data_IF_492075252885
#
_entry.id   IF_492075252885
#
_cell.length_a   1.000
_cell.length_b   1.000
_cell.length_c   1.000
_cell.angle_alpha   90.00
_cell.angle_beta   90.00
_cell.angle_gamma   90.00
#
_symmetry.space_group_name_H-M   'P 1'
#
loop_
_entity.id
_entity.type
_entity.pdbx_description
1 polymer ?
#
# COMPACT_ATOMS: atom_id res chain seq x y z
N UNK A 1 -15.02 8.18 9.50
CA UNK A 1 -15.57 8.17 8.21
C UNK A 1 -15.25 7.82 7.45
N UNK A 2 -15.13 5.72 7.41
CA UNK A 2 -14.82 5.09 7.13
C UNK A 2 -15.72 4.07 6.55
N UNK A 3 -16.61 4.58 5.06
CA UNK A 3 -17.46 3.74 4.25
C UNK A 3 -16.97 4.37 3.08
N UNK A 4 -15.92 3.72 2.73
CA UNK A 4 -16.73 2.68 1.17
C UNK A 4 -15.92 1.62 0.74
N UNK A 5 -15.00 1.02 0.45
CA UNK A 5 -14.44 0.17 0.04
C UNK A 5 -14.37 -1.60 0.76
N UNK A 6 -14.78 -1.38 2.19
CA UNK A 6 -14.98 -2.29 2.58
C UNK A 6 -16.61 -2.83 3.04
N UNK A 7 -17.58 -2.30 2.39
CA UNK A 7 -18.68 -2.01 2.75
C UNK A 7 -19.19 -3.20 1.13
N UNK A 8 -18.72 -2.85 0.43
CA UNK A 8 -18.72 -3.67 -0.84
C UNK A 8 -18.52 -5.22 -0.70
N UNK A 9 -17.00 -5.52 0.15
CA UNK A 9 -16.89 -7.17 0.27
C UNK A 9 -17.26 -7.16 1.29
N UNK A 10 -17.68 -6.44 2.46
CA UNK A 10 -18.57 -6.83 3.13
C UNK A 10 -20.02 -7.55 2.78
N UNK A 11 -20.23 -6.89 2.55
CA UNK A 11 -22.14 -7.27 2.03
C UNK A 11 -21.84 -8.01 0.58
N UNK A 12 -20.65 -7.93 -0.10
CA UNK A 12 -20.81 -9.43 -0.98
C UNK A 12 -20.59 -10.52 -0.43
N UNK A 13 -19.36 -10.93 0.32
CA UNK A 13 -19.11 -11.64 1.56
C UNK A 13 -20.50 -12.17 2.71
N UNK A 14 -21.18 -11.31 3.37
CA UNK A 14 -22.56 -11.22 4.04
C UNK A 14 -23.36 -11.60 2.93
N UNK A 15 -23.66 -11.73 2.03
CA UNK A 15 -24.96 -11.74 1.05
C UNK A 15 -24.37 -13.41 0.60
N UNK A 16 -23.13 -13.90 0.32
CA UNK A 16 -22.55 -15.22 -0.36
C UNK A 16 -22.98 -16.11 1.12
N UNK A 17 -22.40 -15.82 2.00
CA UNK A 17 -22.51 -16.54 3.41
C UNK A 17 -23.91 -17.05 3.83
N UNK A 18 -24.81 -15.93 3.60
CA UNK A 18 -26.34 -15.82 4.06
C UNK A 18 -27.21 -16.63 3.15
N UNK A 19 -26.66 -16.63 2.09
CA UNK A 19 -27.41 -17.69 0.88
C UNK A 19 -26.94 -18.96 0.78
N UNK A 20 -26.38 -19.37 1.47
CA UNK A 20 -25.85 -20.62 2.10
C UNK A 20 -24.57 -21.19 1.17
N UNK A 21 -24.05 -20.09 0.28
CA UNK A 21 -22.81 -20.86 -0.24
C UNK A 21 -21.75 -20.94 0.69
N UNK A 22 -21.57 -22.56 1.34
CA UNK A 22 -20.30 -23.04 2.41
C UNK A 22 -19.43 -23.28 1.78
N UNK A 23 -19.29 -23.20 0.21
CA UNK A 23 -17.87 -24.07 -0.39
C UNK A 23 -17.07 -22.77 -0.31
N UNK A 24 -15.64 -23.74 0.02
CA UNK A 24 -14.03 -23.13 0.12
C UNK A 24 -13.95 -21.72 -1.54
N UNK A 25 -13.63 -20.69 -1.11
CA UNK A 25 -13.60 -19.46 -2.01
C UNK A 25 -12.05 -19.78 -2.97
N UNK A 26 -11.29 -20.49 -1.88
CA UNK A 26 -10.19 -20.68 -3.23
C UNK A 26 -9.92 -22.17 -2.96
N UNK A 27 -10.07 -22.98 -4.09
CA UNK A 27 -9.88 -24.06 -4.44
C UNK A 27 -8.91 -24.38 -5.40
N UNK A 28 -8.19 -25.66 -4.22
CA UNK A 28 -6.46 -26.06 -4.80
C UNK A 28 -5.59 -25.40 -3.97
N UNK A 29 -5.78 -24.32 -2.85
CA UNK A 29 -4.86 -23.89 -1.84
C UNK A 29 -4.37 -24.90 -0.92
N UNK A 30 -2.72 -24.89 -0.62
CA UNK A 30 -2.40 -25.59 0.75
C UNK A 30 -3.21 -25.50 1.73
N UNK A 31 -3.72 -24.43 1.95
CA UNK A 31 -4.52 -23.88 3.11
C UNK A 31 -5.66 -23.14 2.51
N UNK A 32 -6.70 -24.05 2.50
CA UNK A 32 -8.16 -23.59 2.22
C UNK A 32 -8.47 -23.21 3.36
N UNK A 33 -8.76 -21.64 3.26
CA UNK A 33 -9.58 -20.75 4.77
C UNK A 33 -11.08 -20.55 3.74
N UNK A 34 -11.68 -21.13 4.71
CA UNK A 34 -13.85 -21.00 4.26
C UNK A 34 -13.97 -19.57 4.63
N UNK A 35 -14.93 -18.99 3.82
CA UNK A 35 -15.27 -17.74 3.88
C UNK A 35 -15.69 -17.44 5.23
N UNK A 36 -16.46 -18.53 5.96
CA UNK A 36 -17.30 -18.18 7.82
C UNK A 36 -15.49 -17.64 8.85
N UNK A 37 -14.58 -18.31 8.10
CA UNK A 37 -13.13 -18.24 9.01
C UNK A 37 -12.89 -17.18 8.84
N UNK A 38 -12.93 -16.41 7.79
CA UNK A 38 -12.70 -14.89 7.09
C UNK A 38 -13.20 -13.97 7.74
N UNK A 39 -14.81 -14.00 7.59
CA UNK A 39 -15.68 -13.18 8.91
C UNK A 39 -15.47 -13.57 9.95
N UNK A 40 -15.56 -14.37 10.48
CA UNK A 40 -15.43 -14.91 11.89
C UNK A 40 -14.39 -13.99 13.16
N UNK A 41 -12.77 -14.34 11.79
CA UNK A 41 -11.77 -13.46 12.07
C UNK A 41 -11.67 -12.09 12.02
N UNK A 42 -12.38 -11.68 10.89
CA UNK A 42 -12.87 -10.08 10.35
C UNK A 42 -13.81 -9.49 11.78
N UNK A 43 -14.72 -10.29 12.15
CA UNK A 43 -14.82 -9.65 13.12
C UNK A 43 -14.81 -9.74 14.18
N UNK A 44 -14.02 -10.55 14.94
CA UNK A 44 -13.20 -11.02 16.00
C UNK A 44 -12.45 -9.66 15.90
N UNK A 45 -11.19 -9.25 15.19
CA UNK A 45 -10.75 -7.89 14.91
C UNK A 45 -10.90 -7.13 14.82
N UNK A 46 -12.30 -6.75 14.36
CA UNK A 46 -13.17 -5.12 14.16
C UNK A 46 -13.17 -5.42 15.82
N UNK A 47 -13.68 -6.35 16.64
CA UNK A 47 -14.37 -6.21 18.24
C UNK A 47 -13.26 -6.11 18.81
N UNK A 48 -11.85 -6.91 18.75
CA UNK A 48 -11.18 -5.97 19.54
C UNK A 48 -10.40 -4.57 19.15
N UNK A 49 -9.91 -4.65 17.76
CA UNK A 49 -9.91 -2.98 17.41
C UNK A 49 -10.62 -2.28 17.44
N UNK A 50 -11.94 -2.02 17.83
CA UNK A 50 -13.45 -1.25 18.75
C UNK A 50 -12.53 -1.10 20.26
N UNK A 51 -12.46 -2.19 20.63
CA UNK A 51 -11.94 -2.32 22.07
C UNK A 51 -10.80 -1.62 23.04
N UNK A 52 -9.41 -1.47 22.27
CA UNK A 52 -8.23 -0.99 22.25
C UNK A 52 -7.80 0.51 22.41
N UNK A 53 -9.05 1.16 21.94
CA UNK A 53 -8.61 2.77 21.58
C UNK A 53 -8.81 3.34 20.22
N UNK A 54 -8.16 4.24 19.98
CA UNK A 54 -8.46 4.46 18.62
C UNK A 54 -7.77 4.30 17.29
N UNK A 55 -8.67 3.86 16.64
CA UNK A 55 -8.28 2.91 15.13
C UNK A 55 -6.70 3.71 14.30
N UNK A 56 -5.94 2.71 14.58
CA UNK A 56 -4.90 3.28 13.79
C UNK A 56 -3.46 3.74 14.82
N UNK A 57 -2.37 4.00 13.61
CA UNK A 57 -1.51 4.54 14.59
C UNK A 57 -1.23 5.82 15.10
N UNK A 58 -1.72 6.59 15.94
CA UNK A 58 -1.79 8.34 16.34
C UNK A 58 -0.29 9.11 15.28
N UNK A 59 -0.93 10.17 14.61
CA UNK A 59 -0.14 10.96 14.13
C UNK A 59 1.47 10.84 15.03
N UNK A 60 2.69 11.59 14.53
CA UNK A 60 3.89 12.03 15.35
C UNK A 60 3.49 13.29 15.83
N UNK A 61 4.02 13.80 17.10
CA UNK A 61 3.76 14.93 17.51
C UNK A 61 3.55 16.26 16.54
N UNK A 62 4.17 15.99 15.65
CA UNK A 62 4.50 16.89 14.24
C UNK A 62 3.47 16.87 13.52
N UNK A 63 3.47 15.45 12.77
CA UNK A 63 2.10 15.27 12.11
C UNK A 63 0.92 15.34 12.61
N UNK A 64 0.22 15.49 13.56
CA UNK A 64 -1.13 16.60 14.50
C UNK A 64 -1.25 17.36 14.02
N UNK A 65 -0.38 18.68 13.19
CA UNK A 65 -0.50 19.98 12.79
C UNK A 65 -0.39 20.14 11.41
N UNK A 66 0.07 18.74 10.77
CA UNK A 66 0.39 18.68 8.79
C UNK A 66 -0.90 18.95 8.62
N UNK A 67 -1.19 19.61 7.49
CA UNK A 67 -2.43 20.05 6.86
C UNK A 67 -2.67 18.89 5.57
N UNK A 68 -3.87 18.36 5.44
CA UNK A 68 -3.88 17.04 4.31
C UNK A 68 -3.57 17.65 3.18
N UNK A 69 -3.19 18.98 2.84
CA UNK A 69 -2.95 19.23 1.10
C UNK A 69 -0.98 19.90 1.33
N UNK A 70 -0.74 19.15 2.65
CA UNK A 70 0.61 19.84 2.46
C UNK A 70 1.57 19.06 1.62
N UNK A 71 2.94 20.09 1.08
CA UNK A 71 3.19 19.73 0.06
C UNK A 71 4.56 20.30 -0.06
N UNK A 72 5.63 19.64 -0.33
CA UNK A 72 7.47 19.58 -0.03
C UNK A 72 7.77 19.73 -1.44
N UNK A 73 7.92 20.71 -2.70
CA UNK A 73 8.30 20.58 -4.34
C UNK A 73 9.89 19.90 -4.54
N UNK A 74 10.65 19.79 -2.92
CA UNK A 74 11.74 19.93 -3.11
C UNK A 74 11.73 17.53 -3.52
N UNK A 75 10.51 17.15 -2.73
CA UNK A 75 10.91 16.05 -2.41
C UNK A 75 10.04 15.66 -3.48
N UNK A 76 10.88 14.20 -4.36
CA UNK A 76 10.85 13.90 -5.87
C UNK A 76 9.99 12.35 -5.27
N UNK A 77 8.86 12.28 -5.66
CA UNK A 77 8.21 11.33 -5.56
C UNK A 77 7.46 10.07 -6.88
N UNK A 78 7.80 9.60 -6.18
CA UNK A 78 7.02 8.17 -7.64
C UNK A 78 5.57 7.20 -7.11
N UNK A 79 4.56 6.90 -7.54
CA UNK A 79 3.56 6.19 -7.63
C UNK A 79 4.11 5.16 -8.46
N UNK A 80 4.53 3.56 -8.05
CA UNK A 80 4.86 2.57 -8.84
C UNK A 80 3.82 1.66 -8.70
N UNK A 81 3.15 1.08 -9.90
CA UNK A 81 2.38 0.01 -9.70
C UNK A 81 2.57 -1.19 -11.27
N UNK A 82 1.88 -2.24 -11.03
CA UNK A 82 2.00 -3.52 -11.70
C UNK A 82 0.92 -3.81 -12.45
N UNK A 83 0.47 -3.91 -13.28
CA UNK A 83 -0.62 -3.54 -13.75
C UNK A 83 -0.71 -4.81 -15.31
N UNK A 84 -0.31 -6.33 -15.06
CA UNK A 84 -0.03 -7.34 -16.12
C UNK A 84 -1.08 -8.07 -16.00
N UNK A 85 -2.06 -7.34 -16.63
CA UNK A 85 -3.78 -8.10 -16.94
C UNK A 85 -3.55 -8.15 -18.66
N UNK A 86 -4.44 -9.10 -18.87
CA UNK A 86 -5.18 -9.70 -20.42
C UNK A 86 -5.76 -8.11 -20.84
N UNK A 87 -5.25 -8.30 -22.44
CA UNK A 87 -5.75 -6.42 -22.44
C UNK A 87 -7.25 -6.27 -22.85
N UNK A 88 -7.83 -7.57 -22.27
CA UNK A 88 -9.57 -6.74 -22.17
C UNK A 88 -9.75 -6.56 -20.89
N UNK A 89 -9.19 -6.90 -19.85
CA UNK A 89 -9.09 -7.11 -18.61
C UNK A 89 -9.78 -5.28 -18.09
N UNK A 90 -10.98 -5.05 -17.45
CA UNK A 90 -10.81 -3.70 -17.82
C UNK A 90 -10.19 -2.74 -16.28
N UNK A 91 -10.21 -3.75 -15.19
CA UNK A 91 -8.91 -3.26 -14.23
C UNK A 91 -7.85 -2.24 -14.75
N UNK A 92 -7.31 -2.37 -15.63
CA UNK A 92 -6.13 -1.37 -15.70
C UNK A 92 -6.12 -0.49 -16.29
N UNK A 93 -7.27 0.10 -17.00
CA UNK A 93 -7.83 1.30 -17.51
C UNK A 93 -8.49 2.23 -16.13
N UNK A 94 -9.04 1.13 -15.58
CA UNK A 94 -10.29 2.11 -14.52
C UNK A 94 -8.65 3.11 -13.35
N UNK A 95 -8.06 1.98 -12.83
CA UNK A 95 -7.01 2.01 -12.01
C UNK A 95 -5.69 2.65 -12.48
N UNK A 96 -5.51 2.91 -13.34
CA UNK A 96 -4.19 3.79 -14.09
C UNK A 96 -4.30 5.25 -14.37
N UNK A 97 -5.81 5.04 -14.95
CA UNK A 97 -6.64 6.44 -14.81
C UNK A 97 -6.72 7.11 -13.83
N UNK A 98 -7.50 6.34 -12.63
CA UNK A 98 -7.62 6.97 -11.37
C UNK A 98 -5.90 7.76 -10.45
N UNK A 99 -4.79 6.71 -10.67
CA UNK A 99 -3.94 6.93 -10.22
C UNK A 99 -3.28 7.91 -11.07
N UNK A 100 -2.57 8.03 -12.17
CA UNK A 100 -2.38 9.18 -13.05
C UNK A 100 -2.93 10.12 -12.87
N UNK A 101 -4.40 10.21 -12.75
CA UNK A 101 -4.93 11.73 -12.41
C UNK A 101 -4.54 12.68 -10.84
N UNK A 102 -4.64 11.18 -10.01
CA UNK A 102 -4.07 11.37 -8.47
C UNK A 102 -2.31 12.06 -8.38
N UNK A 103 -1.89 11.52 -9.32
CA UNK A 103 -0.31 11.61 -9.54
C UNK A 103 -0.19 13.37 -10.17
N UNK A 104 -0.90 13.10 -11.50
CA UNK A 104 -0.69 14.94 -12.05
C UNK A 104 -1.26 15.96 -11.54
N UNK A 105 -1.96 15.87 -10.44
CA UNK A 105 -2.95 17.00 -9.97
C UNK A 105 -2.06 17.32 -8.44
N UNK A 106 -0.78 16.26 -8.15
CA UNK A 106 0.36 16.89 -7.13
C UNK A 106 1.79 16.89 -7.56
N UNK A 107 2.17 16.37 -8.47
CA UNK A 107 3.31 16.75 -9.56
C UNK A 107 4.14 15.05 -9.19
N UNK A 108 3.23 14.08 -8.82
CA UNK A 108 4.02 12.92 -8.94
C UNK A 108 4.42 11.78 -10.14
N UNK A 109 5.72 11.12 -10.27
CA UNK A 109 5.65 10.66 -11.05
C UNK A 109 4.89 9.26 -10.88
N UNK A 110 4.34 8.81 -12.26
CA UNK A 110 3.21 7.30 -12.15
C UNK A 110 3.98 6.63 -13.36
N UNK A 111 4.35 5.53 -12.49
CA UNK A 111 5.52 4.46 -12.96
C UNK A 111 4.43 3.10 -12.98
N UNK A 112 3.85 2.98 -14.40
CA UNK A 112 3.17 1.59 -14.61
C UNK A 112 3.70 0.32 -15.13
N UNK A 113 4.18 -0.43 -14.28
CA UNK A 113 4.23 -1.75 -15.63
C UNK A 113 3.43 -2.76 -15.71
N UNK A 114 3.65 -3.39 -17.16
CA UNK A 114 2.33 -4.38 -17.68
C UNK A 114 2.94 -5.08 -18.15
N UNK A 115 4.32 -5.77 -17.71
CA UNK A 115 5.11 -7.26 -17.57
C UNK A 115 5.19 -7.83 -16.29
N UNK A 116 5.32 -9.05 -16.26
CA UNK A 116 5.66 -9.54 -14.80
C UNK A 116 7.25 -9.68 -15.06
N UNK A 117 7.71 -9.30 -13.82
CA UNK A 117 9.25 -8.88 -13.40
C UNK A 117 9.98 -9.92 -13.45
N UNK A 118 9.00 -11.47 -13.16
CA UNK A 118 9.64 -12.09 -13.34
C UNK A 118 8.70 -13.78 -13.26
N UNK A 119 8.46 -14.15 -14.63
CA UNK A 119 6.96 -14.90 -14.64
C UNK A 119 7.24 -16.53 -14.31
N UNK A 120 8.34 -16.62 -13.25
CA UNK A 120 8.39 -18.07 -12.65
C UNK A 120 7.98 -17.90 -10.98
N UNK A 121 7.66 -16.67 -10.76
CA UNK A 121 7.05 -16.09 -9.41
C UNK A 121 5.90 -16.03 -8.87
N UNK A 122 4.88 -16.20 -8.56
CA UNK A 122 3.64 -15.06 -8.72
C UNK A 122 3.65 -13.83 -8.69
N UNK A 123 2.67 -13.43 -9.40
CA UNK A 123 2.58 -11.32 -9.64
C UNK A 123 2.92 -10.80 -8.36
N UNK A 124 2.64 -11.20 -7.43
CA UNK A 124 2.39 -10.10 -6.25
C UNK A 124 4.02 -9.83 -6.16
N UNK A 125 4.77 -10.92 -6.49
CA UNK A 125 6.05 -10.11 -6.17
C UNK A 125 6.88 -9.72 -7.16
N UNK A 126 6.07 -8.92 -8.04
CA UNK A 126 6.73 -8.15 -8.53
C UNK A 126 6.75 -7.01 -8.03
N UNK A 127 5.94 -6.80 -7.02
CA UNK A 127 6.32 -5.62 -6.49
C UNK A 127 7.74 -5.25 -5.77
N UNK A 128 8.49 -6.02 -5.53
CA UNK A 128 9.78 -6.17 -4.92
C UNK A 128 10.94 -5.48 -5.78
N UNK A 129 10.65 -6.50 -7.12
CA UNK A 129 11.92 -6.26 -8.17
C UNK A 129 11.61 -4.47 -8.91
N UNK A 130 10.26 -3.91 -8.82
CA UNK A 130 10.06 -3.31 -9.43
C UNK A 130 10.62 -2.04 -8.08
N UNK A 131 10.04 -2.34 -6.71
CA UNK A 131 10.14 -0.98 -6.18
C UNK A 131 11.94 -0.73 -5.97
N UNK A 132 12.70 -2.23 -6.03
CA UNK A 132 14.00 -1.74 -5.99
C UNK A 132 15.13 -1.45 -7.05
N UNK A 133 14.10 -1.77 -8.17
CA UNK A 133 14.45 -1.10 -9.70
C UNK A 133 14.21 0.58 -8.99
N UNK A 134 13.32 0.97 -8.89
CA UNK A 134 13.11 2.71 -8.49
C UNK A 134 13.73 3.17 -7.56
N UNK A 135 14.02 2.24 -6.33
CA UNK A 135 15.05 2.84 -5.46
C UNK A 135 16.07 3.02 -5.78
N UNK A 136 16.74 2.33 -6.96
CA UNK A 136 18.11 2.32 -7.35
C UNK A 136 18.84 3.33 -8.32
N UNK A 137 17.27 3.71 -8.85
CA UNK A 137 17.35 4.51 -10.32
C UNK A 137 18.18 5.72 -9.62
N UNK A 138 17.95 6.62 -8.46
CA UNK A 138 18.91 7.65 -8.21
C UNK A 138 17.60 9.05 -8.05
N UNK A 139 16.70 8.66 -9.00
CA UNK A 139 15.47 10.23 -9.25
C UNK A 139 14.41 10.41 -8.37
N UNK A 140 14.49 9.76 -7.30
CA UNK A 140 13.63 9.71 -6.35
C UNK A 140 14.06 10.04 -4.93
N UNK A 141 13.40 10.36 -3.96
CA UNK A 141 13.56 10.36 -2.34
C UNK A 141 12.58 9.47 -1.71
N UNK A 142 11.74 9.27 -2.24
CA UNK A 142 10.65 8.31 -1.82
C UNK A 142 9.56 7.90 -3.19
N UNK A 143 9.67 5.95 -2.83
CA UNK A 143 8.24 5.59 -3.94
C UNK A 143 7.39 5.02 -2.89
N UNK A 144 5.98 5.65 -3.70
CA UNK A 144 5.36 4.66 -3.08
C UNK A 144 4.75 3.49 -3.97
N UNK A 145 4.60 2.33 -3.58
CA UNK A 145 3.51 1.25 -4.31
C UNK A 145 2.46 1.08 -3.75
N UNK A 146 1.48 1.02 -5.16
CA UNK A 146 0.16 0.43 -5.31
C UNK A 146 -0.28 -0.43 -5.90
N UNK A 147 -0.81 -1.09 -5.51
CA UNK A 147 -1.22 -2.95 -6.45
C UNK A 147 -2.02 -1.83 -7.26
N UNK A 148 -2.40 -2.52 -8.60
CA UNK A 148 -3.64 -2.42 -9.54
C UNK A 148 -5.00 -1.92 -8.82
N UNK A 149 -5.20 -2.52 -8.00
CA UNK A 149 -6.40 -2.95 -7.43
C UNK A 149 -6.94 -1.15 -6.35
N UNK A 150 -5.95 -0.91 -6.29
CA UNK A 150 -6.02 0.72 -4.79
C UNK A 150 -5.72 1.81 -5.94
N UNK A 151 -7.28 2.16 -5.45
CA UNK A 151 -7.86 3.98 -5.62
C UNK A 151 -7.56 4.69 -4.93
N UNK A 152 -7.25 6.03 -5.10
CA UNK A 152 -7.30 7.56 -4.39
C UNK A 152 -8.85 7.45 -4.72
N UNK A 153 -8.85 7.22 -3.65
CA UNK A 153 -10.63 8.12 -3.29
C UNK A 153 -10.94 9.77 -2.73
N UNK A 154 -9.91 9.99 -2.13
CA UNK A 154 -10.06 11.74 -1.96
C UNK A 154 -8.34 12.22 -2.39
N UNK A 155 -9.29 12.82 -3.96
CA UNK A 155 -7.74 13.22 -4.28
C UNK A 155 -7.00 14.73 -3.56
N UNK A 156 -7.64 15.12 -2.87
CA UNK A 156 -6.98 16.36 -2.53
C UNK A 156 -6.07 15.79 -1.19
N UNK A 157 -5.74 14.87 -0.44
CA UNK A 157 -5.00 14.03 -0.25
C UNK A 157 -3.49 14.41 -0.61
N UNK A 158 -2.38 14.93 -0.03
CA UNK A 158 -1.09 15.01 -1.14
C UNK A 158 -0.40 13.58 -0.30
N UNK A 159 0.65 12.83 -0.90
CA UNK A 159 1.40 11.80 -0.14
C UNK A 159 2.27 12.23 0.55
N UNK A 160 3.12 13.49 0.21
CA UNK A 160 3.48 14.41 1.84
C UNK A 160 3.10 14.80 2.98
N UNK A 161 1.70 14.84 2.83
CA UNK A 161 0.77 14.83 4.05
C UNK A 161 0.70 13.91 5.10
N UNK A 162 0.53 12.76 4.27
CA UNK A 162 0.71 11.68 4.79
C UNK A 162 1.74 10.72 5.28
N UNK A 163 3.13 11.31 4.56
CA UNK A 163 4.83 10.95 4.79
C UNK A 163 5.02 11.88 6.53
N UNK A 164 4.55 13.11 5.95
CA UNK A 164 4.81 13.72 7.52
C UNK A 164 4.13 13.97 8.52
N UNK A 165 2.69 12.82 8.48
CA UNK A 165 1.75 12.74 9.77
C UNK A 165 2.74 11.62 10.15
N UNK A 166 3.37 10.29 9.85
CA UNK A 166 3.27 9.58 10.37
C UNK A 166 4.95 9.26 10.37
N UNK A 167 5.88 10.08 9.43
CA UNK A 167 7.12 10.16 9.72
C UNK A 167 7.53 11.32 10.22
N UNK A 168 7.33 11.98 10.18
CA UNK A 168 7.65 13.89 10.73
C UNK A 168 7.80 14.15 12.31
N UNK A 169 8.94 14.82 12.17
CA UNK A 169 9.94 15.10 13.22
C UNK A 169 9.87 16.64 13.43
N UNK A 170 10.05 17.37 14.38
CA UNK A 170 10.33 18.86 14.43
C UNK A 170 11.94 19.39 14.05
N UNK A 171 11.48 20.11 13.61
CA UNK A 171 13.05 20.74 13.10
C UNK A 171 13.28 22.38 13.11
N UNK A 172 14.40 22.55 12.72
CA UNK A 172 14.61 24.43 12.80
C UNK A 172 13.69 25.17 12.06
N UNK A 173 13.64 24.51 10.48
CA UNK A 173 13.02 25.15 9.86
C UNK A 173 11.93 24.73 9.39
N UNK A 174 11.14 24.22 10.50
CA UNK A 174 10.00 23.44 10.07
C UNK A 174 9.90 21.83 10.14
N UNK A 175 8.52 21.08 10.13
CA UNK A 175 8.55 19.95 9.56
C UNK A 175 9.74 19.29 8.87
N UNK A 176 10.38 17.93 9.47
CA UNK A 176 11.45 17.29 8.65
C UNK A 176 10.73 15.93 8.83
N UNK A 177 11.39 15.17 7.43
CA UNK A 177 11.12 13.91 7.68
C UNK A 177 12.28 13.06 8.58
N UNK A 178 12.02 12.14 9.95
CA UNK A 178 12.63 11.14 10.17
C UNK A 178 13.69 10.68 9.41
N UNK A 179 14.51 11.00 9.41
CA UNK A 179 15.85 9.94 8.83
C UNK A 179 16.39 8.72 9.27
N UNK A 180 15.55 8.33 10.27
CA UNK A 180 15.55 6.77 10.76
C UNK A 180 13.95 5.88 10.46
N UNK A 181 13.12 6.88 9.54
CA UNK A 181 12.32 5.84 8.87
C UNK A 181 12.25 5.60 7.29
N UNK A 182 12.11 4.90 7.30
CA UNK A 182 12.79 4.09 5.42
C UNK A 182 11.37 3.48 4.92
N UNK A 183 10.43 3.42 5.97
CA UNK A 183 9.00 2.43 5.23
C UNK A 183 7.66 3.29 5.89
N UNK A 184 6.90 3.29 5.31
CA UNK A 184 5.20 3.80 5.65
C UNK A 184 4.45 2.36 5.51
N UNK A 185 3.83 1.68 6.40
CA UNK A 185 3.43 0.59 5.95
C UNK A 185 1.84 1.20 6.34
N UNK A 186 0.95 0.33 5.56
CA UNK A 186 -0.69 0.51 5.74
C UNK A 186 -1.17 -0.56 6.85
N UNK A 187 -2.32 -0.78 7.68
CA UNK A 187 -2.74 -1.66 8.69
C UNK A 187 -3.57 -1.77 8.12
N UNK A 188 -4.85 -2.91 8.27
CA UNK A 188 -5.82 -3.27 7.86
C UNK A 188 -6.22 -4.02 9.24
N UNK A 189 -7.87 -4.69 9.42
CA UNK A 189 -8.03 -5.22 10.11
C UNK A 189 -7.22 -7.08 10.39
N UNK A 190 -6.64 -7.30 9.18
CA UNK A 190 -5.78 -8.01 8.79
C UNK A 190 -4.63 -8.26 8.93
N UNK A 191 -4.23 -7.12 9.95
CA UNK A 191 -2.53 -6.72 9.75
C UNK A 191 -1.97 -6.29 8.84
N UNK A 192 -0.49 -5.48 8.71
CA UNK A 192 0.23 -5.83 7.59
C UNK A 192 -0.55 -5.66 6.18
N UNK A 193 -1.06 -4.31 5.03
CA UNK A 193 -1.46 -4.28 3.70
C UNK A 193 -0.28 -3.74 3.50
N UNK A 194 0.22 -4.71 2.24
CA UNK A 194 1.01 -4.66 1.21
C UNK A 194 0.65 -3.94 -0.05
N UNK A 195 -0.60 -3.54 -0.23
CA UNK A 195 -1.41 -2.97 -1.49
C UNK A 195 -1.12 -1.41 -1.56
N UNK A 196 -0.39 -1.08 -0.46
CA UNK A 196 -0.27 0.60 -0.37
C UNK A 196 1.17 0.89 0.72
N UNK A 197 1.79 1.47 0.46
CA UNK A 197 3.16 1.58 1.08
C UNK A 197 4.06 2.30 0.47
N UNK A 198 4.81 3.24 1.69
CA UNK A 198 5.56 3.83 1.04
C UNK A 198 6.99 3.34 1.53
N UNK A 199 8.31 3.52 0.51
CA UNK A 199 9.43 3.11 0.87
C UNK A 199 10.46 4.36 0.69
N UNK A 200 11.69 4.70 0.94
CA UNK A 200 12.54 5.65 1.28
C UNK A 200 13.10 5.22 0.43
N UNK A 201 13.98 5.59 -0.81
CA UNK A 201 15.03 5.07 -1.64
C UNK A 201 16.60 5.41 -0.99
N UNK A 202 17.40 4.11 -0.26
CA UNK A 202 18.01 4.52 0.70
C UNK A 202 18.84 2.79 0.77
N UNK A 203 20.06 3.18 0.57
CA UNK A 203 20.31 1.29 0.75
C UNK A 203 19.93 0.78 2.08
N UNK A 204 19.40 1.01 2.78
CA UNK A 204 17.96 0.02 3.91
C UNK A 204 17.22 -0.51 3.02
N UNK A 205 16.34 0.55 2.56
CA UNK A 205 15.36 -0.11 1.71
C UNK A 205 16.02 -1.08 0.36
N UNK A 206 16.99 -0.71 -0.21
CA UNK A 206 17.98 -1.48 -1.07
C UNK A 206 17.69 -2.94 -0.97
N UNK A 207 18.08 -3.04 0.34
CA UNK A 207 19.13 -4.02 1.25
C UNK A 207 18.00 -4.85 1.65
N UNK A 208 16.72 -4.62 2.30
CA UNK A 208 15.82 -5.27 2.35
C UNK A 208 14.84 -5.55 1.17
N UNK A 209 15.28 -4.79 0.09
CA UNK A 209 14.34 -5.46 -1.07
C UNK A 209 14.66 -6.76 -1.36
N UNK A 210 16.11 -6.23 -1.78
CA UNK A 210 17.28 -8.05 -2.39
C UNK A 210 16.95 -9.16 -1.16
N UNK A 211 16.97 -8.86 0.09
CA UNK A 211 17.05 -10.15 0.96
C UNK A 211 14.89 -10.57 1.03
N UNK A 212 14.35 -9.69 0.60
CA UNK A 212 12.66 -10.38 0.42
C UNK A 212 12.88 -11.13 -0.51
N UNK A 213 13.40 -10.39 -1.94
CA UNK A 213 13.46 -11.34 -3.27
C UNK A 213 14.55 -12.31 -2.92
N UNK A 214 15.68 -12.65 -2.04
CA UNK A 214 16.61 -13.69 -2.07
C UNK A 214 17.26 -13.58 -3.00
N UNK A 215 17.99 -12.85 -3.09
CA UNK A 215 19.23 -12.02 -3.48
C UNK A 215 20.14 -11.92 -2.67
N UNK A 216 20.43 -12.19 -1.31
CA UNK A 216 20.82 -12.08 -0.28
C UNK A 216 21.38 -13.54 0.49
N UNK A 217 22.34 -14.39 -0.24
CA UNK A 217 22.48 -15.21 0.49
C UNK A 217 22.75 -14.65 1.45
N UNK A 218 22.74 -15.73 3.33
CA UNK A 218 23.33 -15.52 3.93
C UNK A 218 24.95 -15.63 3.89
N UNK A 219 25.11 -13.86 4.65
CA UNK A 219 26.60 -14.11 4.74
C UNK A 219 26.70 -14.57 6.46
N UNK A 220 26.86 -15.38 6.36
CA UNK A 220 27.27 -15.93 8.01
C UNK A 220 28.58 -15.43 8.01
#
# INVERSE_FOLDING_TARGET
GLRFLHVAMNWLTHAFVTSGHDQPMIDGSAWPIGIQEINEDLNAISGALRATGPLGHAPTAVGASISHDYSTPELRIAIVSLCAYPPDHVLPRYSVSNQGLYAEQHGYAHIVERKLADPARPPAWGKVRLMEREARSGDWDWIVWADCDTYFMNMSISLESVLYTYAGVAAQEGPALDPAVHMVVSEDAAMLNTGIFFLRCSEWSIGLLARVWGAGGLRG
#
